data_IF_169242759253
#
_entry.id   IF_169242759253
#
_cell.length_a   1.000
_cell.length_b   1.000
_cell.length_c   1.000
_cell.angle_alpha   90.00
_cell.angle_beta   90.00
_cell.angle_gamma   90.00
#
_symmetry.space_group_name_H-M   'P 1'
#
loop_
_entity.id
_entity.type
_entity.pdbx_description
1 polymer ?
#
# COMPACT_ATOMS: atom_id res chain seq x y z
N UNK A 1 27.72 33.17 41.83
CA UNK A 1 27.34 33.56 40.89
C UNK A 1 26.13 33.35 39.87
N UNK A 2 25.72 33.71 39.40
CA UNK A 2 24.79 34.66 38.93
C UNK A 2 23.70 33.63 37.90
N UNK A 3 22.49 33.38 38.48
CA UNK A 3 21.65 32.43 37.75
C UNK A 3 20.69 32.87 36.54
N UNK A 4 21.04 33.89 35.96
CA UNK A 4 21.33 34.66 34.90
C UNK A 4 21.92 34.02 33.70
N UNK A 5 22.81 33.37 33.96
CA UNK A 5 23.63 32.90 33.10
C UNK A 5 23.71 30.77 32.75
N UNK A 6 23.44 30.31 33.92
CA UNK A 6 22.28 29.43 33.60
C UNK A 6 21.49 29.07 32.53
N UNK A 7 20.57 29.96 33.04
CA UNK A 7 19.12 30.13 32.27
C UNK A 7 19.71 30.31 31.22
N UNK A 8 20.76 30.98 30.62
CA UNK A 8 20.87 31.41 29.26
C UNK A 8 21.36 30.45 28.26
N UNK A 9 22.52 29.65 29.03
CA UNK A 9 23.28 28.31 28.65
C UNK A 9 21.93 27.66 28.37
N UNK A 10 21.18 26.87 29.67
CA UNK A 10 20.29 26.11 29.38
C UNK A 10 19.46 26.15 28.30
N UNK A 11 19.01 27.99 27.47
CA UNK A 11 18.21 28.26 26.82
C UNK A 11 18.74 27.83 25.83
N UNK A 12 20.03 28.23 25.31
CA UNK A 12 20.67 27.74 24.13
C UNK A 12 21.18 26.03 23.65
N UNK A 13 21.28 25.54 24.51
CA UNK A 13 21.58 24.19 24.61
C UNK A 13 20.18 23.27 24.25
N UNK A 14 19.03 23.74 24.80
CA UNK A 14 17.67 23.38 24.57
C UNK A 14 17.08 23.95 22.79
N UNK A 15 17.47 25.04 22.40
CA UNK A 15 17.15 25.17 21.21
C UNK A 15 18.03 24.39 20.32
N UNK A 16 19.25 24.17 20.24
CA UNK A 16 20.31 23.41 19.87
C UNK A 16 19.58 22.35 19.47
N UNK A 17 19.65 21.22 20.72
CA UNK A 17 18.50 20.26 20.87
C UNK A 17 17.40 20.20 20.19
N UNK A 18 16.94 21.15 19.82
CA UNK A 18 15.54 21.55 19.07
C UNK A 18 15.39 21.79 17.59
N UNK A 19 16.55 22.28 17.64
CA UNK A 19 17.15 21.95 15.56
C UNK A 19 17.96 20.94 15.44
N UNK A 20 18.53 20.11 16.17
CA UNK A 20 19.12 18.96 15.60
C UNK A 20 18.24 17.90 15.40
N UNK A 21 16.77 17.57 16.62
CA UNK A 21 15.64 17.05 16.48
C UNK A 21 14.70 17.51 14.91
N UNK A 22 14.76 18.82 15.25
CA UNK A 22 13.93 19.10 13.56
C UNK A 22 14.91 18.43 12.77
N UNK A 23 15.85 18.84 12.34
CA UNK A 23 16.94 18.48 11.09
C UNK A 23 16.88 16.56 11.04
N UNK A 24 16.83 16.01 12.42
CA UNK A 24 16.73 14.53 12.23
C UNK A 24 15.70 14.19 11.41
N UNK A 25 14.36 14.89 11.59
CA UNK A 25 12.69 14.61 11.18
C UNK A 25 12.78 14.82 10.14
N UNK A 26 13.55 15.98 9.26
CA UNK A 26 13.45 16.57 7.80
C UNK A 26 14.42 15.51 7.47
N UNK A 27 15.29 15.08 7.41
CA UNK A 27 16.16 14.30 6.52
C UNK A 27 16.08 12.61 6.97
N UNK A 28 15.10 11.98 7.62
CA UNK A 28 14.57 10.58 7.90
C UNK A 28 13.46 10.45 7.29
N UNK A 29 12.29 11.14 7.31
CA UNK A 29 11.14 11.38 6.37
C UNK A 29 11.36 12.36 4.94
N UNK A 30 11.97 11.97 4.00
CA UNK A 30 11.77 11.96 2.78
C UNK A 30 10.85 11.80 2.27
N UNK A 31 9.50 12.35 1.81
CA UNK A 31 8.95 10.97 1.40
C UNK A 31 8.90 10.54 0.07
N UNK A 32 9.17 9.05 -0.68
CA UNK A 32 9.45 8.61 -1.92
C UNK A 32 8.40 9.38 -2.72
N UNK A 33 8.82 10.43 -3.46
CA UNK A 33 8.42 11.60 -4.64
C UNK A 33 8.22 10.70 -5.85
N UNK A 34 8.27 9.44 -5.88
CA UNK A 34 8.07 8.35 -7.19
C UNK A 34 7.06 8.51 -8.09
N UNK A 35 5.96 8.40 -7.16
CA UNK A 35 4.45 8.95 -7.52
C UNK A 35 3.95 9.83 -8.65
N UNK A 36 4.69 11.37 -7.35
CA UNK A 36 4.20 12.33 -8.05
C UNK A 36 5.05 13.09 -9.55
N UNK A 37 6.01 12.69 -9.68
CA UNK A 37 6.85 12.93 -10.75
C UNK A 37 6.27 12.10 -11.99
N UNK A 38 5.19 10.82 -12.09
CA UNK A 38 4.79 9.89 -13.05
C UNK A 38 3.68 11.43 -13.48
N UNK A 39 2.80 11.57 -12.40
CA UNK A 39 1.61 12.49 -13.04
C UNK A 39 1.74 14.11 -13.38
N UNK A 40 2.98 14.79 -13.61
CA UNK A 40 3.19 15.99 -13.79
C UNK A 40 4.34 16.58 -14.79
N UNK A 41 5.12 15.32 -15.49
CA UNK A 41 5.44 15.20 -16.73
C UNK A 41 4.80 15.29 -18.14
N UNK A 42 4.67 15.61 -19.39
CA UNK A 42 3.77 15.29 -20.22
C UNK A 42 5.01 14.95 -20.97
N UNK A 43 4.06 13.38 -21.14
CA UNK A 43 4.93 12.09 -21.56
C UNK A 43 5.19 12.16 -23.31
N UNK A 44 6.33 12.94 -23.72
CA UNK A 44 6.64 12.81 -25.10
C UNK A 44 7.67 11.21 -25.37
N UNK A 45 6.32 10.44 -25.24
CA UNK A 45 6.68 9.23 -26.26
C UNK A 45 7.21 8.94 -27.60
N UNK A 46 9.02 9.18 -27.90
CA UNK A 46 8.92 8.95 -29.44
C UNK A 46 9.94 8.31 -29.23
N UNK A 47 10.64 6.95 -29.43
CA UNK A 47 11.57 5.75 -29.96
C UNK A 47 12.33 5.45 -28.96
N UNK A 48 11.85 4.24 -28.47
CA UNK A 48 13.10 3.38 -28.96
C UNK A 48 12.19 2.18 -29.54
N UNK A 49 12.52 1.08 -30.02
CA UNK A 49 12.28 0.01 -31.04
C UNK A 49 12.37 -1.25 -29.68
N UNK A 50 11.50 -1.57 -28.75
CA UNK A 50 11.15 -2.73 -28.94
C UNK A 50 9.74 -2.85 -28.63
N UNK A 51 9.28 -2.91 -29.71
CA UNK A 51 7.75 -3.84 -29.91
C UNK A 51 7.75 -4.99 -29.65
N UNK A 52 8.32 -5.61 -28.31
CA UNK A 52 7.47 -6.82 -27.80
C UNK A 52 5.67 -6.80 -27.97
N UNK A 53 5.07 -6.94 -28.92
CA UNK A 53 3.84 -6.71 -28.61
C UNK A 53 3.31 -7.65 -27.69
N UNK A 54 3.16 -7.92 -26.42
CA UNK A 54 2.59 -8.27 -25.03
C UNK A 54 1.21 -8.41 -26.14
N UNK A 55 1.32 -9.44 -26.21
CA UNK A 55 -0.28 -10.37 -26.60
C UNK A 55 -0.80 -10.28 -25.11
N UNK A 56 -2.09 -9.57 -25.47
CA UNK A 56 -2.72 -9.29 -23.88
C UNK A 56 -3.83 -10.51 -24.28
N UNK A 57 -3.14 -11.48 -24.32
CA UNK A 57 -4.00 -12.79 -24.17
C UNK A 57 -4.89 -12.51 -22.68
N UNK A 58 -5.75 -12.33 -22.47
CA UNK A 58 -6.21 -12.26 -20.93
C UNK A 58 -5.67 -13.63 -20.40
N UNK A 59 -4.63 -13.16 -19.11
CA UNK A 59 -4.50 -14.18 -18.38
C UNK A 59 -5.88 -14.77 -17.68
N UNK A 60 -5.86 -15.54 -17.32
CA UNK A 60 -6.45 -16.52 -16.48
C UNK A 60 -7.03 -16.30 -14.91
N UNK A 61 -7.42 -15.44 -14.87
CA UNK A 61 -8.40 -14.76 -13.84
C UNK A 61 -8.60 -12.76 -14.34
N UNK A 62 -8.44 -12.77 -15.33
CA UNK A 62 -8.59 -11.14 -15.56
C UNK A 62 -10.25 -10.86 -15.86
N UNK A 63 -10.73 -12.34 -16.26
CA UNK A 63 -12.75 -12.63 -16.34
C UNK A 63 -13.06 -11.66 -14.95
N UNK A 64 -14.14 -11.49 -15.11
CA UNK A 64 -15.38 -10.50 -14.08
C UNK A 64 -15.46 -11.68 -13.55
N UNK A 65 -15.49 -11.72 -12.05
CA UNK A 65 -15.68 -12.76 -10.74
C UNK A 65 -17.06 -13.03 -11.12
N UNK A 66 -17.21 -14.20 -11.21
CA UNK A 66 -18.80 -14.87 -11.48
C UNK A 66 -19.10 -15.26 -10.40
N UNK A 67 -20.40 -14.99 -9.94
CA UNK A 67 -21.23 -15.66 -8.63
C UNK A 67 -22.34 -15.78 -8.47
N UNK A 68 -22.27 -17.03 -7.76
CA UNK A 68 -24.03 -17.82 -7.52
C UNK A 68 -24.45 -18.43 -5.90
N UNK A 69 -25.15 -17.46 -5.38
CA UNK A 69 -25.71 -17.60 -4.63
C UNK A 69 -26.30 -19.27 -4.65
N UNK A 70 -26.19 -20.25 -3.72
CA UNK A 70 -27.26 -21.14 -3.96
C UNK A 70 -27.85 -21.35 -2.55
N UNK A 71 -27.76 -20.63 -1.50
CA UNK A 71 -28.70 -20.42 -0.47
C UNK A 71 -28.30 -18.92 -0.15
N UNK A 72 -29.19 -17.92 0.10
CA UNK A 72 -29.21 -16.51 0.80
C UNK A 72 -29.55 -16.93 2.16
N UNK A 73 -28.16 -16.63 3.05
CA UNK A 73 -28.22 -16.39 4.14
C UNK A 73 -29.04 -15.32 5.08
N UNK A 74 -29.79 -14.86 6.01
CA UNK A 74 -30.66 -14.22 6.76
C UNK A 74 -29.85 -13.29 7.90
N UNK A 75 -28.54 -13.24 7.94
CA UNK A 75 -27.74 -12.79 8.29
C UNK A 75 -27.29 -11.39 8.44
N UNK A 76 -26.34 -10.82 8.79
CA UNK A 76 -25.46 -9.42 8.58
C UNK A 76 -24.74 -9.41 7.40
N UNK A 77 -24.51 -8.37 6.68
CA UNK A 77 -23.88 -8.34 6.02
C UNK A 77 -22.36 -7.81 6.44
N UNK A 78 -21.25 -9.10 5.98
CA UNK A 78 -19.55 -8.44 6.36
C UNK A 78 -19.22 -7.39 6.03
N UNK A 79 -18.39 -6.89 6.71
CA UNK A 79 -17.93 -5.59 5.81
C UNK A 79 -16.11 -6.03 5.99
N UNK A 80 -15.65 -4.71 5.40
CA UNK A 80 -13.94 -5.02 5.00
C UNK A 80 -13.38 -4.58 6.92
N UNK A 81 -12.49 -5.98 7.05
CA UNK A 81 -12.04 -6.00 8.59
C UNK A 81 -12.67 -7.00 9.51
N UNK A 82 -13.78 -7.40 9.42
CA UNK A 82 -14.31 -8.92 9.90
C UNK A 82 -13.89 -9.63 9.85
N UNK A 83 -14.16 -10.57 10.74
CA UNK A 83 -13.49 -12.05 11.15
C UNK A 83 -14.66 -12.90 10.46
N UNK A 84 -14.59 -13.65 9.60
CA UNK A 84 -15.81 -14.42 9.04
C UNK A 84 -14.71 -16.27 9.54
N UNK A 85 -15.42 -17.46 9.58
CA UNK A 85 -15.28 -18.61 9.34
C UNK A 85 -16.10 -19.39 8.60
N UNK A 86 -15.94 -19.81 7.88
CA UNK A 86 -15.97 -20.67 6.01
C UNK A 86 -15.38 -21.80 6.18
N UNK A 87 -16.51 -22.71 5.31
CA UNK A 87 -16.08 -24.09 5.50
C UNK A 87 -16.39 -23.62 3.90
N UNK A 88 -15.28 -24.44 2.91
CA UNK A 88 -14.75 -24.16 1.60
C UNK A 88 -14.57 -25.24 0.95
N UNK A 89 -14.47 -25.66 -0.54
CA UNK A 89 -13.43 -26.59 -1.19
C UNK A 89 -13.44 -25.63 -2.19
N UNK A 90 -12.28 -25.82 -2.97
CA UNK A 90 -11.44 -25.29 -4.43
C UNK A 90 -11.41 -26.45 -5.14
N UNK A 91 -11.37 -25.67 -6.41
CA UNK A 91 -11.52 -26.63 -7.89
C UNK A 91 -11.12 -26.15 -8.44
N UNK A 92 -9.84 -26.76 -9.80
CA UNK A 92 -10.14 -26.17 -10.89
C UNK A 92 -11.26 -25.98 -12.01
N UNK A 93 -11.40 -25.82 -13.02
CA UNK A 93 -12.23 -25.78 -13.89
C UNK A 93 -12.76 -27.21 -14.27
N UNK A 94 -11.85 -28.52 -14.30
CA UNK A 94 -11.83 -29.88 -14.58
C UNK A 94 -12.48 -30.22 -13.27
N UNK A 95 -13.17 -29.86 -12.03
CA UNK A 95 -13.54 -30.54 -11.12
C UNK A 95 -12.10 -31.08 -9.94
N UNK A 96 -11.09 -30.80 -10.56
CA UNK A 96 -10.09 -31.03 -9.95
C UNK A 96 -9.67 -30.59 -8.47
N UNK A 97 -9.95 -30.92 -7.26
CA UNK A 97 -9.59 -30.34 -6.01
C UNK A 97 -8.36 -30.07 -5.79
N UNK A 98 -8.05 -28.27 -5.81
CA UNK A 98 -6.51 -27.94 -4.97
C UNK A 98 -6.42 -27.81 -3.45
N UNK A 99 -7.91 -27.59 -2.55
CA UNK A 99 -7.70 -27.08 -1.64
C UNK A 99 -9.11 -27.74 -0.58
N UNK A 100 -9.23 -27.56 0.68
CA UNK A 100 -10.53 -27.97 1.11
C UNK A 100 -10.26 -27.71 3.00
N UNK A 101 -11.56 -27.09 3.52
CA UNK A 101 -11.41 -27.04 4.74
C UNK A 101 -12.09 -28.50 5.29
N UNK A 102 -12.57 -29.32 4.71
CA UNK A 102 -13.27 -30.37 5.34
C UNK A 102 -12.19 -31.76 5.14
#
# INVERSE_FOLDING_TARGET
MSTKNEKIISWVVLVGLLGLLVYAIVNVNKPSGSFIKSLTEPQNQNNDKNQSSMDITPQPGDEKLIKKDLVVGAGAEVKAGDAVTVNYIGTFTDGKKFDSSY
#
